data_IF_345434636542
#
_entry.id   IF_345434636542
#
_cell.length_a   1.000
_cell.length_b   1.000
_cell.length_c   1.000
_cell.angle_alpha   90.00
_cell.angle_beta   90.00
_cell.angle_gamma   90.00
#
_symmetry.space_group_name_H-M   'P 1'
#
loop_
_entity.id
_entity.type
_entity.pdbx_description
1 polymer ?
#
# COMPACT_ATOMS: atom_id res chain seq x y z
N UNK A 1 -5.31 -40.11 20.12
CA UNK A 1 -5.19 -41.08 21.01
C UNK A 1 -5.43 -42.35 19.82
N UNK A 2 -5.09 -43.27 19.67
CA UNK A 2 -4.48 -44.75 18.44
C UNK A 2 -3.66 -44.27 17.38
N UNK A 3 -2.83 -44.60 16.49
CA UNK A 3 -2.43 -45.65 17.43
C UNK A 3 -1.11 -46.73 16.16
N UNK A 4 -0.12 -47.09 16.00
CA UNK A 4 0.51 -48.28 15.05
C UNK A 4 0.75 -47.89 13.91
N UNK A 5 1.70 -48.34 13.19
CA UNK A 5 3.04 -49.38 13.69
C UNK A 5 3.84 -49.15 12.22
N UNK A 6 4.73 -50.28 12.46
CA UNK A 6 6.07 -50.28 11.36
C UNK A 6 7.53 -49.93 11.60
N UNK A 7 8.03 -50.27 11.39
CA UNK A 7 9.71 -50.61 11.16
C UNK A 7 10.33 -51.36 10.32
N UNK A 8 11.93 -51.41 9.97
CA UNK A 8 12.48 -51.68 8.87
C UNK A 8 12.58 -51.32 7.52
N UNK A 9 14.26 -50.86 7.15
CA UNK A 9 15.50 -51.74 7.22
C UNK A 9 16.55 -50.67 6.50
N UNK A 10 17.35 -50.34 6.55
CA UNK A 10 18.73 -50.13 5.61
C UNK A 10 19.43 -51.26 5.07
N UNK A 11 20.11 -51.15 4.10
CA UNK A 11 20.64 -51.80 3.45
C UNK A 11 21.25 -51.24 2.12
N UNK A 12 22.97 -51.09 2.00
CA UNK A 12 23.70 -50.55 1.34
C UNK A 12 24.53 -51.51 0.87
N UNK A 13 24.80 -51.59 -0.45
CA UNK A 13 26.46 -52.08 -1.37
C UNK A 13 26.15 -51.82 -2.90
N UNK A 14 27.46 -51.21 -2.84
CA UNK A 14 28.26 -50.65 -3.99
C UNK A 14 28.40 -51.79 -5.49
N UNK A 15 28.28 -51.09 -6.46
CA UNK A 15 29.03 -50.86 -7.45
C UNK A 15 29.26 -50.13 -8.94
N UNK A 16 30.37 -49.67 -9.03
CA UNK A 16 30.95 -48.52 -10.03
C UNK A 16 31.79 -49.71 -11.35
N UNK A 17 32.13 -49.21 -12.27
CA UNK A 17 32.13 -47.77 -13.24
C UNK A 17 31.67 -48.12 -14.67
N UNK A 18 31.84 -47.18 -15.55
CA UNK A 18 32.71 -47.10 -16.57
C UNK A 18 33.45 -45.56 -16.86
N UNK A 19 34.84 -45.55 -17.38
CA UNK A 19 35.02 -44.31 -17.83
C UNK A 19 35.87 -44.56 -19.75
N UNK A 20 35.92 -44.02 -20.28
CA UNK A 20 36.47 -43.91 -21.18
C UNK A 20 37.52 -42.50 -20.70
N UNK A 21 38.72 -42.38 -20.80
CA UNK A 21 39.69 -42.79 -21.71
C UNK A 21 40.36 -41.90 -22.91
N UNK A 22 41.28 -40.82 -22.35
CA UNK A 22 41.72 -40.15 -23.16
C UNK A 22 42.95 -39.76 -22.57
N UNK A 23 44.28 -40.05 -23.55
CA UNK A 23 45.42 -40.50 -22.74
C UNK A 23 46.37 -38.93 -22.94
N UNK A 24 47.60 -39.05 -21.56
CA UNK A 24 48.35 -37.60 -21.47
C UNK A 24 49.25 -37.34 -22.68
N UNK A 25 49.16 -36.35 -23.18
CA UNK A 25 50.58 -35.57 -23.79
C UNK A 25 51.03 -34.46 -22.77
N UNK A 26 51.87 -34.37 -22.01
CA UNK A 26 52.75 -33.24 -21.38
C UNK A 26 54.13 -32.66 -21.98
N UNK A 27 53.94 -31.38 -23.10
CA UNK A 27 54.96 -30.77 -23.38
C UNK A 27 55.14 -29.57 -23.10
N UNK A 28 56.16 -29.24 -22.80
CA UNK A 28 57.01 -27.92 -22.21
C UNK A 28 56.25 -26.59 -22.09
N UNK A 29 56.09 -25.25 -21.56
CA UNK A 29 56.11 -23.97 -21.64
C UNK A 29 57.09 -23.51 -22.73
N UNK A 30 56.50 -22.44 -22.81
CA UNK A 30 57.14 -20.93 -23.66
C UNK A 30 56.30 -20.18 -23.59
N UNK A 31 56.45 -18.43 -22.76
CA UNK A 31 55.99 -17.35 -22.41
C UNK A 31 55.19 -16.66 -23.74
N UNK A 32 54.18 -15.78 -23.01
CA UNK A 32 53.69 -14.35 -23.81
C UNK A 32 53.30 -14.24 -25.36
N UNK A 33 52.07 -13.43 -24.87
CA UNK A 33 51.36 -12.18 -25.03
C UNK A 33 50.15 -12.43 -24.96
N UNK A 34 49.59 -11.12 -24.52
CA UNK A 34 47.86 -10.78 -24.20
C UNK A 34 47.35 -11.02 -25.89
N UNK A 35 46.28 -10.95 -25.78
CA UNK A 35 44.94 -10.31 -26.16
C UNK A 35 43.98 -10.85 -25.43
N UNK A 36 43.46 -9.87 -24.78
CA UNK A 36 42.43 -9.47 -23.80
C UNK A 36 40.86 -9.63 -25.22
N UNK A 37 39.82 -10.19 -25.16
CA UNK A 37 38.73 -10.49 -25.63
C UNK A 37 37.75 -10.92 -24.33
N UNK A 38 37.86 -9.55 -23.56
CA UNK A 38 36.23 -9.83 -22.41
C UNK A 38 35.52 -9.67 -23.28
N UNK A 39 34.19 -11.04 -23.33
CA UNK A 39 33.09 -10.80 -23.70
C UNK A 39 32.42 -9.88 -22.56
N UNK A 40 32.52 -9.01 -23.18
CA UNK A 40 30.87 -7.94 -22.10
C UNK A 40 29.64 -9.10 -22.51
N UNK A 41 29.42 -9.34 -21.55
CA UNK A 41 27.76 -9.47 -20.80
C UNK A 41 27.14 -8.74 -20.98
N UNK A 42 26.43 -8.10 -22.15
CA UNK A 42 25.76 -7.17 -22.51
C UNK A 42 24.51 -7.56 -21.46
N UNK A 43 24.10 -6.94 -19.97
CA UNK A 43 23.55 -6.97 -19.05
C UNK A 43 22.74 -5.98 -19.83
N UNK A 44 21.08 -6.37 -19.65
CA UNK A 44 20.29 -4.98 -20.59
C UNK A 44 20.22 -3.60 -19.80
N UNK A 45 21.06 -2.40 -19.96
CA UNK A 45 21.39 -1.04 -19.66
C UNK A 45 19.68 -0.89 -19.32
N UNK A 46 18.95 -1.03 -18.30
CA UNK A 46 17.23 -0.87 -17.77
C UNK A 46 17.53 0.37 -18.08
N UNK A 47 16.39 1.17 -18.56
CA UNK A 47 16.40 2.38 -18.81
C UNK A 47 15.77 3.00 -17.66
N UNK A 48 16.55 3.88 -17.00
CA UNK A 48 16.51 5.01 -16.02
C UNK A 48 15.70 5.96 -16.49
N UNK A 49 15.03 6.39 -15.89
CA UNK A 49 13.79 7.32 -16.05
C UNK A 49 14.02 8.44 -14.78
N UNK A 50 14.46 9.95 -14.66
CA UNK A 50 14.31 10.44 -13.95
C UNK A 50 13.24 11.47 -13.93
N UNK A 51 12.46 11.69 -13.06
CA UNK A 51 11.25 11.67 -12.32
C UNK A 51 11.53 13.60 -11.61
N UNK A 52 11.29 14.85 -12.29
CA UNK A 52 11.43 16.17 -11.66
C UNK A 52 9.92 16.43 -11.58
N UNK A 53 9.49 17.00 -9.77
CA UNK A 53 8.82 17.30 -9.23
C UNK A 53 8.77 18.13 -8.42
N UNK A 54 7.65 19.41 -8.73
CA UNK A 54 8.07 20.79 -7.37
C UNK A 54 7.01 20.39 -6.45
N UNK A 55 7.72 20.06 -5.41
CA UNK A 55 7.05 20.30 -4.38
C UNK A 55 5.75 20.77 -3.92
N UNK A 56 5.40 21.79 -4.78
CA UNK A 56 3.80 22.27 -4.62
C UNK A 56 2.59 22.29 -5.89
N UNK A 57 3.28 20.84 -6.75
CA UNK A 57 2.11 20.61 -8.22
C UNK A 57 2.81 19.33 -7.88
N UNK A 58 3.13 18.49 -6.57
CA UNK A 58 3.36 16.81 -6.87
C UNK A 58 2.00 16.25 -7.21
N UNK A 59 0.82 15.88 -7.37
CA UNK A 59 -0.17 15.41 -8.19
C UNK A 59 0.19 15.62 -9.77
N UNK A 60 -0.26 16.80 -9.98
CA UNK A 60 0.01 16.96 -11.55
C UNK A 60 1.01 16.45 -12.04
N UNK A 61 2.49 16.94 -11.68
CA UNK A 61 3.56 16.64 -12.34
C UNK A 61 3.52 14.86 -12.28
N UNK A 62 3.26 14.09 -11.13
CA UNK A 62 3.52 12.63 -11.15
C UNK A 62 2.38 11.86 -12.13
N UNK A 63 1.43 12.87 -12.50
CA UNK A 63 0.09 12.36 -13.24
C UNK A 63 1.06 12.47 -15.09
N UNK A 64 1.57 13.75 -14.74
CA UNK A 64 2.43 13.96 -16.32
C UNK A 64 3.13 13.10 -16.61
N UNK A 65 3.96 12.76 -15.75
CA UNK A 65 5.44 11.01 -15.68
C UNK A 65 4.68 10.57 -15.87
N UNK A 66 3.32 9.80 -15.53
CA UNK A 66 3.32 8.48 -15.92
C UNK A 66 1.84 8.51 -16.62
N UNK A 67 2.15 9.62 -17.80
CA UNK A 67 1.17 9.14 -19.07
C UNK A 67 1.56 8.19 -20.08
N UNK A 68 2.81 8.26 -19.82
CA UNK A 68 3.72 7.12 -21.02
C UNK A 68 3.79 5.62 -20.25
N UNK A 69 3.55 4.68 -20.95
CA UNK A 69 3.35 3.40 -19.87
C UNK A 69 4.74 2.38 -20.02
N UNK A 70 5.40 2.74 -20.79
CA UNK A 70 6.71 2.33 -20.65
C UNK A 70 7.43 2.81 -19.08
N UNK A 71 6.96 4.07 -18.50
CA UNK A 71 7.31 4.22 -17.27
C UNK A 71 7.47 3.10 -15.86
N UNK A 72 6.60 1.81 -16.31
CA UNK A 72 6.58 0.78 -15.16
C UNK A 72 7.77 -0.40 -15.80
N UNK A 73 8.42 -0.15 -16.59
CA UNK A 73 9.23 -0.70 -17.18
C UNK A 73 10.62 -0.01 -16.48
N UNK A 74 10.81 1.16 -16.22
CA UNK A 74 11.99 1.61 -15.90
C UNK A 74 12.39 1.49 -14.85
N UNK A 75 13.92 1.77 -14.51
CA UNK A 75 14.21 1.79 -12.72
C UNK A 75 14.29 3.49 -12.60
N UNK A 76 13.19 4.26 -11.70
CA UNK A 76 12.38 4.99 -11.66
C UNK A 76 13.25 5.52 -10.10
N UNK A 77 13.93 6.96 -10.59
CA UNK A 77 14.32 7.79 -9.69
C UNK A 77 13.18 8.80 -9.66
N UNK A 78 12.92 9.45 -8.20
CA UNK A 78 12.63 10.72 -8.26
C UNK A 78 12.86 12.12 -7.47
N UNK A 79 13.03 12.77 -7.96
CA UNK A 79 14.08 14.19 -7.54
C UNK A 79 12.58 15.45 -7.32
N UNK A 80 12.78 15.95 -6.65
CA UNK A 80 12.31 17.64 -6.14
C UNK A 80 13.18 18.65 -7.25
N UNK A 81 12.37 19.37 -7.33
CA UNK A 81 12.62 20.55 -8.05
C UNK A 81 12.36 22.12 -7.41
N UNK A 82 12.78 22.65 -7.83
CA UNK A 82 12.54 24.47 -6.86
C UNK A 82 12.04 24.94 -7.57
N UNK A 83 11.74 26.31 -7.82
CA UNK A 83 10.67 26.97 -9.06
C UNK A 83 11.88 27.38 -10.29
N UNK A 84 12.59 27.39 -9.89
CA UNK A 84 13.80 27.83 -11.25
C UNK A 84 14.11 26.57 -11.88
N UNK A 85 13.88 25.19 -11.36
CA UNK A 85 13.98 23.76 -12.11
C UNK A 85 15.53 23.05 -11.34
N UNK A 86 15.92 23.89 -10.30
CA UNK A 86 16.89 22.95 -9.92
C UNK A 86 17.16 22.02 -9.05
N UNK A 87 17.70 20.72 -8.99
CA UNK A 87 17.54 19.38 -8.13
C UNK A 87 18.06 20.03 -6.84
N UNK A 88 16.61 19.88 -5.94
CA UNK A 88 16.81 19.86 -4.55
C UNK A 88 17.80 18.35 -4.33
N UNK A 89 19.11 18.88 -3.56
CA UNK A 89 20.12 18.03 -2.64
C UNK A 89 19.23 16.46 -2.17
N UNK A 90 18.84 16.38 -1.97
CA UNK A 90 17.73 14.85 -1.79
C UNK A 90 17.57 14.01 -2.33
N UNK A 91 18.16 12.99 -2.42
CA UNK A 91 18.22 11.52 -3.07
C UNK A 91 17.70 10.32 -1.88
N UNK A 92 17.59 8.88 -3.01
CA UNK A 92 17.35 7.88 -2.03
C UNK A 92 15.94 7.55 -1.71
N UNK A 93 15.80 6.58 -1.10
CA UNK A 93 14.66 5.83 -0.60
C UNK A 93 13.65 6.92 0.29
N UNK A 94 13.91 7.66 1.04
CA UNK A 94 13.21 8.26 1.94
C UNK A 94 11.99 9.42 1.01
N UNK A 95 12.85 10.28 0.20
CA UNK A 95 12.36 11.37 -0.91
C UNK A 95 11.51 10.59 -1.94
N UNK A 96 11.90 9.42 -2.51
CA UNK A 96 10.62 9.01 -3.37
C UNK A 96 9.48 8.44 -2.41
N UNK A 97 9.30 7.94 -0.97
CA UNK A 97 8.54 7.62 -0.01
C UNK A 97 7.44 9.58 0.36
N UNK A 98 8.21 10.26 0.26
CA UNK A 98 8.04 11.44 0.53
C UNK A 98 7.47 12.21 -0.70
N UNK A 99 7.49 11.82 -1.79
CA UNK A 99 6.97 12.40 -2.74
C UNK A 99 5.20 11.70 -3.11
N UNK A 100 5.70 10.22 -2.87
CA UNK A 100 4.32 9.45 -2.99
C UNK A 100 3.47 9.66 -1.74
N UNK A 101 3.64 10.27 -0.38
CA UNK A 101 3.12 10.29 0.74
C UNK A 101 2.15 11.83 0.32
N UNK A 102 3.13 12.48 -0.01
CA UNK A 102 2.46 13.88 -1.33
C UNK A 102 1.42 14.03 -2.00
N UNK A 103 1.74 13.30 -2.99
CA UNK A 103 0.80 12.90 -3.78
C UNK A 103 -0.06 12.02 -3.81
N UNK A 104 -0.47 11.41 -2.96
CA UNK A 104 -1.88 10.25 -2.64
C UNK A 104 -2.12 11.24 -1.25
N UNK A 105 -2.11 12.25 -0.53
CA UNK A 105 -2.46 13.43 0.11
C UNK A 105 -3.25 14.26 -0.55
N UNK A 106 -2.62 15.10 -1.59
CA UNK A 106 -3.03 15.71 -2.72
C UNK A 106 -4.38 15.26 -3.34
N UNK A 107 -4.01 13.57 -3.49
CA UNK A 107 -4.91 12.53 -4.05
C UNK A 107 -6.64 12.93 -3.64
N UNK A 108 -6.14 12.49 -2.22
CA UNK A 108 -7.25 12.53 -1.10
C UNK A 108 -8.38 13.47 -1.11
N UNK A 109 -7.16 14.72 -1.20
CA UNK A 109 -7.94 16.10 -0.83
C UNK A 109 -8.63 16.49 -2.26
N UNK A 110 -8.37 16.28 -3.40
CA UNK A 110 -9.07 16.64 -4.65
C UNK A 110 -9.55 15.87 -5.61
N UNK A 111 -9.28 14.65 -5.59
CA UNK A 111 -10.01 13.65 -6.25
C UNK A 111 -10.59 12.45 -5.70
N UNK A 112 -11.02 12.29 -4.45
CA UNK A 112 -11.28 11.04 -3.71
C UNK A 112 -12.33 11.86 -2.45
N UNK A 113 -13.62 11.24 -2.07
CA UNK A 113 -14.03 11.69 -1.37
C UNK A 113 -13.99 10.14 0.16
N UNK A 114 -14.78 11.02 1.37
CA UNK A 114 -14.79 9.68 2.48
C UNK A 114 -13.55 10.53 3.58
N UNK A 115 -14.17 9.63 4.91
CA UNK A 115 -13.39 10.34 5.72
C UNK A 115 -12.12 9.20 6.28
N UNK A 116 -11.96 8.27 6.78
CA UNK A 116 -10.92 7.40 7.96
C UNK A 116 -10.31 6.63 6.13
N UNK A 117 -11.42 5.84 5.40
CA UNK A 117 -11.21 5.10 4.30
C UNK A 117 -11.65 6.19 3.18
N UNK A 118 -11.01 6.70 1.84
CA UNK A 118 -11.46 7.23 0.50
C UNK A 118 -11.92 6.08 -0.59
N UNK A 119 -12.48 6.77 -1.58
CA UNK A 119 -12.56 6.10 -2.58
C UNK A 119 -12.39 7.29 -3.96
N UNK A 120 -11.92 6.81 -5.34
CA UNK A 120 -11.88 8.13 -6.15
C UNK A 120 -13.34 8.31 -6.35
N UNK A 121 -13.36 9.82 -6.27
CA UNK A 121 -14.35 10.64 -6.93
C UNK A 121 -14.39 11.10 -8.30
N UNK A 122 -15.06 10.65 -9.40
CA UNK A 122 -15.27 11.67 -10.59
C UNK A 122 -15.50 12.93 -10.83
N UNK A 123 -14.51 13.63 -11.66
CA UNK A 123 -14.59 14.82 -11.40
C UNK A 123 -14.25 15.09 -13.01
N UNK A 124 -15.43 15.90 -13.75
CA UNK A 124 -15.70 16.86 -15.25
C UNK A 124 -14.13 16.83 -15.53
N UNK A 125 -12.90 17.26 -14.96
CA UNK A 125 -11.81 17.24 -15.45
C UNK A 125 -10.70 16.54 -15.61
N UNK A 126 -11.40 15.28 -15.04
CA UNK A 126 -10.11 13.66 -14.86
C UNK A 126 -10.45 13.05 -16.15
N UNK A 127 -10.46 12.42 -17.10
CA UNK A 127 -10.62 11.52 -18.17
C UNK A 127 -10.00 10.24 -18.08
N UNK A 128 -10.15 9.14 -19.06
CA UNK A 128 -10.18 7.92 -18.31
C UNK A 128 -8.16 7.56 -18.93
N UNK A 129 -7.31 8.53 -19.74
CA UNK A 129 -6.43 9.10 -19.52
C UNK A 129 -5.90 9.19 -17.96
N UNK A 130 -6.20 10.44 -17.40
CA UNK A 130 -5.90 11.01 -16.07
C UNK A 130 -5.85 9.64 -15.13
N UNK A 131 -6.58 9.17 -15.15
CA UNK A 131 -7.52 7.69 -13.88
C UNK A 131 -6.28 6.45 -14.03
N UNK A 132 -6.07 6.50 -15.48
CA UNK A 132 -4.82 4.88 -15.65
C UNK A 132 -3.49 5.69 -15.74
N UNK A 133 -3.05 6.83 -15.77
CA UNK A 133 -1.63 7.81 -15.28
C UNK A 133 -1.77 7.20 -13.89
N UNK A 134 -2.83 7.70 -12.98
CA UNK A 134 -2.62 7.31 -11.11
C UNK A 134 -3.05 5.96 -10.54
N UNK A 135 -3.34 5.08 -11.91
CA UNK A 135 -2.89 3.77 -10.99
C UNK A 135 -2.07 3.27 -11.49
N UNK A 136 -0.72 3.78 -13.21
CA UNK A 136 0.37 4.07 -12.94
C UNK A 136 1.58 4.14 -11.91
N UNK A 137 1.04 5.37 -11.21
CA UNK A 137 1.82 5.59 -10.14
C UNK A 137 1.67 4.92 -8.76
N UNK A 138 0.09 4.23 -8.54
CA UNK A 138 -0.28 3.47 -7.83
C UNK A 138 0.62 1.93 -7.88
N UNK A 139 0.85 1.49 -8.90
CA UNK A 139 1.59 -0.06 -9.24
C UNK A 139 3.00 0.22 -8.98
N UNK A 140 3.62 1.57 -9.70
CA UNK A 140 5.13 1.83 -9.47
C UNK A 140 5.25 2.27 -8.11
N UNK A 141 4.52 2.87 -7.07
CA UNK A 141 4.46 3.16 -5.55
C UNK A 141 4.64 1.49 -4.95
N UNK A 142 3.58 0.71 -5.24
CA UNK A 142 4.25 -0.34 -4.93
C UNK A 142 5.49 -1.25 -5.30
N UNK A 143 5.53 -1.50 -6.59
CA UNK A 143 6.67 -2.54 -7.38
C UNK A 143 7.82 -1.51 -7.11
N UNK A 144 8.25 -0.35 -7.12
CA UNK A 144 9.52 0.08 -7.29
C UNK A 144 9.58 0.61 -6.11
N UNK A 145 8.98 0.91 -5.06
CA UNK A 145 9.00 1.96 -3.86
C UNK A 145 8.79 1.24 -2.34
N UNK A 146 7.95 0.40 -2.47
CA UNK A 146 7.46 -0.39 -1.16
C UNK A 146 6.46 0.52 -0.49
N UNK A 147 5.89 1.02 -1.14
CA UNK A 147 4.67 2.28 -0.90
C UNK A 147 2.88 1.54 -1.33
N UNK A 148 2.42 1.67 -0.58
CA UNK A 148 1.01 1.35 -0.78
C UNK A 148 -0.07 2.39 -0.26
N UNK A 149 -1.27 2.90 -1.13
CA UNK A 149 -2.30 3.75 -0.47
C UNK A 149 -3.24 3.14 -0.02
N UNK A 150 -2.86 2.90 1.62
CA UNK A 150 -3.64 2.21 2.57
C UNK A 150 -4.90 2.87 3.10
N UNK A 151 -4.88 4.33 2.54
CA UNK A 151 -6.25 5.44 2.80
C UNK A 151 -7.37 5.18 1.80
N UNK A 152 -6.74 4.55 0.53
CA UNK A 152 -7.88 3.85 -0.56
C UNK A 152 -8.37 3.07 0.11
N UNK A 153 -10.04 3.11 0.01
CA UNK A 153 -10.40 1.65 1.04
C UNK A 153 -10.12 0.43 -0.04
N UNK A 154 -9.69 -0.93 0.90
CA UNK A 154 -9.06 -1.41 0.68
C UNK A 154 -10.51 -2.75 -0.26
N UNK A 155 -11.51 -2.31 -0.35
CA UNK A 155 -12.99 -2.92 -0.93
C UNK A 155 -13.30 -2.30 -2.08
N UNK A 156 -12.40 -0.52 -2.58
CA UNK A 156 -12.17 -0.18 -3.47
C UNK A 156 -11.22 -0.80 -4.62
N UNK A 157 -10.22 -1.03 -4.03
CA UNK A 157 -9.00 -1.61 -4.44
C UNK A 157 -9.24 -3.27 -4.60
N UNK A 158 -10.15 -3.67 -4.23
CA UNK A 158 -10.43 -5.33 -4.20
C UNK A 158 -11.67 -5.46 -5.65
N UNK A 159 -12.05 -4.47 -5.15
CA UNK A 159 -13.41 -4.38 -6.78
C UNK A 159 -12.13 -4.00 -8.04
N UNK A 160 -10.48 -3.05 -8.34
CA UNK A 160 -10.84 -3.15 -8.83
C UNK A 160 -9.90 -4.46 -9.88
N UNK A 161 -9.51 -5.32 -9.05
CA UNK A 161 -9.09 -6.56 -8.79
C UNK A 161 -9.51 -8.03 -9.30
N UNK A 162 -10.80 -8.45 -8.50
CA UNK A 162 -11.47 -9.23 -8.33
C UNK A 162 -13.06 -8.63 -8.93
N UNK A 163 -13.34 -9.95 -9.11
CA UNK A 163 -14.78 -10.45 -9.60
C UNK A 163 -15.98 -10.00 -8.43
N UNK A 164 -16.90 -9.13 -8.32
CA UNK A 164 -17.55 -8.06 -7.29
C UNK A 164 -18.34 -9.14 -6.82
N UNK A 165 -18.82 -10.83 -7.08
CA UNK A 165 -19.11 -11.67 -5.73
C UNK A 165 -18.18 -12.33 -5.23
N UNK A 166 -16.64 -11.80 -4.98
CA UNK A 166 -15.93 -12.42 -4.31
C UNK A 166 -15.71 -11.07 -2.72
N UNK A 167 -16.62 -10.12 -3.22
CA UNK A 167 -16.53 -9.52 -2.42
C UNK A 167 -18.09 -9.40 -0.92
N UNK A 168 -17.65 -9.37 0.20
CA UNK A 168 -18.42 -9.78 1.05
C UNK A 168 -19.31 -8.30 1.58
N UNK A 169 -19.91 -8.59 1.53
CA UNK A 169 -21.76 -7.80 2.16
C UNK A 169 -21.07 -6.82 3.30
N UNK A 170 -20.48 -7.72 3.85
CA UNK A 170 -20.27 -7.43 5.60
C UNK A 170 -19.18 -6.44 5.18
N UNK A 171 -17.96 -7.04 4.81
CA UNK A 171 -16.94 -5.74 4.30
C UNK A 171 -17.19 -5.10 3.89
N UNK A 172 -18.10 -4.43 2.61
CA UNK A 172 -18.81 -3.14 2.48
C UNK A 172 -19.17 -2.81 3.20
N UNK A 173 -20.17 -2.96 3.84
CA UNK A 173 -20.18 -2.46 5.11
C UNK A 173 -19.65 -1.56 6.23
N UNK A 174 -17.98 -2.28 6.47
CA UNK A 174 -17.50 -2.12 7.22
C UNK A 174 -16.16 -1.03 6.72
N UNK A 175 -16.19 -1.12 5.78
CA UNK A 175 -15.54 0.07 4.54
C UNK A 175 -16.73 1.00 4.35
N UNK A 176 -17.63 1.53 4.65
CA UNK A 176 -18.34 2.21 4.17
C UNK A 176 -18.56 2.40 5.89
N UNK A 177 -18.69 2.22 6.61
CA UNK A 177 -18.54 2.71 7.79
C UNK A 177 -17.22 3.57 8.26
N UNK A 178 -15.99 3.37 7.69
CA UNK A 178 -14.63 4.46 7.49
C UNK A 178 -14.74 5.29 6.50
N UNK A 179 -15.80 4.95 5.30
CA UNK A 179 -15.62 6.16 4.61
C UNK A 179 -16.95 7.27 4.76
N UNK A 180 -18.09 6.94 5.62
CA UNK A 180 -18.43 8.19 6.07
C UNK A 180 -18.29 8.71 7.26
N UNK A 181 -18.71 9.84 7.87
CA UNK A 181 -18.24 10.78 9.02
C UNK A 181 -18.31 9.53 10.14
N UNK A 182 -17.39 9.72 11.40
CA UNK A 182 -17.80 8.73 12.43
C UNK A 182 -19.53 8.91 12.92
N UNK A 183 -19.78 10.24 12.99
CA UNK A 183 -21.04 10.89 13.70
C UNK A 183 -22.00 9.61 12.91
N UNK A 184 -22.44 9.89 11.34
CA UNK A 184 -22.57 9.23 10.22
C UNK A 184 -22.91 7.34 10.78
N UNK A 185 -21.35 6.99 11.10
CA UNK A 185 -21.32 5.95 11.40
C UNK A 185 -21.70 5.43 12.93
N UNK A 186 -21.65 6.25 13.82
CA UNK A 186 -22.33 5.53 14.64
C UNK A 186 -23.68 5.73 14.68
N UNK A 187 -24.46 6.38 13.97
CA UNK A 187 -25.92 6.86 13.92
C UNK A 187 -26.69 5.39 13.21
N UNK A 188 -26.11 5.21 11.95
CA UNK A 188 -26.57 3.59 10.99
C UNK A 188 -25.85 2.76 12.21
N UNK A 189 -25.16 2.53 12.64
CA UNK A 189 -24.91 1.28 13.84
C UNK A 189 -26.48 1.23 15.16
N UNK A 190 -26.36 2.70 15.86
CA UNK A 190 -27.45 2.71 16.68
C UNK A 190 -28.69 2.17 15.69
N UNK A 191 -29.35 3.13 14.82
CA UNK A 191 -30.48 2.39 14.01
C UNK A 191 -30.53 1.05 13.52
N UNK A 192 -29.56 0.01 13.59
CA UNK A 192 -30.12 -1.03 13.67
C UNK A 192 -30.05 -1.98 15.25
N UNK A 193 -29.87 -1.39 15.93
CA UNK A 193 -29.95 -1.76 17.27
C UNK A 193 -30.92 -1.33 18.65
N UNK A 194 -31.36 -2.23 19.13
CA UNK A 194 -32.36 -1.51 20.08
C UNK A 194 -32.77 -0.50 20.48
N UNK A 195 -31.48 0.37 20.69
CA UNK A 195 -31.74 2.11 20.82
C UNK A 195 -32.41 2.32 19.92
N UNK A 196 -32.56 2.02 18.72
CA UNK A 196 -33.54 3.32 17.97
C UNK A 196 -34.65 2.24 17.94
N UNK A 197 -35.77 1.99 18.23
CA UNK A 197 -37.31 1.20 17.71
C UNK A 197 -37.53 1.42 16.60
N UNK A 198 -37.93 3.15 16.25
CA UNK A 198 -38.19 3.45 15.53
C UNK A 198 -37.13 4.24 14.70
N UNK A 199 -36.74 4.03 13.50
CA UNK A 199 -35.79 4.87 12.49
C UNK A 199 -36.09 5.79 11.50
N UNK A 200 -37.76 5.87 11.83
CA UNK A 200 -38.53 6.09 10.47
C UNK A 200 -38.45 7.66 11.51
N UNK A 201 -38.67 7.42 12.53
CA UNK A 201 -38.71 9.20 13.46
C UNK A 201 -37.52 9.54 13.76
N UNK A 202 -36.59 9.35 13.59
CA UNK A 202 -35.44 9.36 14.38
C UNK A 202 -34.44 10.40 13.29
N UNK A 203 -34.32 11.31 13.70
CA UNK A 203 -33.68 12.91 13.02
C UNK A 203 -32.81 12.45 12.70
N UNK A 204 -31.54 11.82 13.16
CA UNK A 204 -30.34 11.70 12.95
C UNK A 204 -30.24 11.02 11.82
N UNK A 205 -31.04 9.81 11.60
CA UNK A 205 -31.20 8.53 11.09
C UNK A 205 -31.75 9.04 8.95
N UNK A 206 -32.76 10.05 9.62
CA UNK A 206 -33.32 10.16 8.46
C UNK A 206 -32.36 11.41 7.84
N UNK A 207 -31.57 12.41 8.38
CA UNK A 207 -31.07 13.13 8.01
C UNK A 207 -29.55 12.31 7.50
N UNK A 208 -29.09 11.36 8.18
CA UNK A 208 -28.17 10.85 7.23
C UNK A 208 -28.46 9.96 6.26
N UNK A 209 -29.83 9.57 6.19
CA UNK A 209 -30.35 8.69 4.99
C UNK A 209 -30.52 9.63 3.60
N UNK A 210 -31.22 10.82 4.07
CA UNK A 210 -31.00 12.04 2.99
C UNK A 210 -29.90 12.55 2.50
N UNK A 211 -29.01 12.80 3.10
CA UNK A 211 -27.77 13.13 1.96
C UNK A 211 -27.17 11.99 1.21
N UNK A 212 -27.29 10.99 1.08
CA UNK A 212 -27.12 9.47 0.65
C UNK A 212 -28.63 9.64 -0.49
N UNK A 213 -29.21 10.16 0.07
CA UNK A 213 -30.15 10.06 -1.25
C UNK A 213 -31.86 9.46 -0.98
N UNK A 214 -31.49 8.50 -0.02
CA UNK A 214 -32.39 7.08 0.17
C UNK A 214 -33.62 7.52 -0.23
N UNK A 215 -34.19 6.22 -1.19
CA UNK A 215 -35.59 6.40 -1.24
C UNK A 215 -36.26 5.32 -1.02
N UNK A 216 -36.04 4.54 0.11
CA UNK A 216 -36.33 3.16 0.54
C UNK A 216 -37.44 3.50 1.62
N UNK A 217 -38.27 2.98 2.31
CA UNK A 217 -39.27 3.19 3.53
C UNK A 217 -38.33 2.16 4.41
N UNK A 218 -38.17 3.08 5.11
CA UNK A 218 -36.85 3.66 6.36
C UNK A 218 -38.31 2.61 7.76
N UNK A 219 -37.19 1.21 8.03
CA UNK A 219 -38.28 0.74 9.29
C UNK A 219 -37.14 -0.36 9.84
N UNK A 220 -37.03 -0.90 11.27
CA UNK A 220 -36.00 -1.69 11.76
C UNK A 220 -35.78 -2.85 10.42
N UNK A 221 -36.85 -3.61 10.72
CA UNK A 221 -36.13 -4.72 9.28
C UNK A 221 -35.32 -4.24 7.96
N UNK A 222 -35.85 -2.95 7.41
CA UNK A 222 -35.17 -2.91 6.46
C UNK A 222 -33.66 -1.98 6.64
N UNK A 223 -33.73 -1.33 7.83
CA UNK A 223 -32.21 -0.85 7.99
C UNK A 223 -31.14 -1.73 7.56
N UNK A 224 -31.16 -2.54 7.71
CA UNK A 224 -29.59 -3.07 7.27
C UNK A 224 -29.70 -3.68 6.05
N UNK A 225 -30.55 -3.75 5.46
CA UNK A 225 -30.83 -3.69 3.68
C UNK A 225 -30.41 -2.29 3.39
N UNK A 226 -30.64 -1.22 3.65
CA UNK A 226 -30.60 -0.14 3.12
C UNK A 226 -28.95 0.25 3.34
N UNK A 227 -27.97 0.02 4.72
CA UNK A 227 -26.72 0.02 4.84
C UNK A 227 -26.01 -0.69 3.89
N UNK A 228 -26.49 -1.90 3.20
CA UNK A 228 -25.80 -2.72 2.71
C UNK A 228 -25.92 -2.18 1.07
N UNK A 229 -27.04 -1.73 0.70
CA UNK A 229 -27.22 -0.97 -0.63
C UNK A 229 -26.30 0.54 -0.18
N UNK A 230 -26.44 1.03 0.51
CA UNK A 230 -25.68 2.67 0.46
C UNK A 230 -24.36 2.04 0.51
N UNK A 231 -23.83 1.22 1.55
CA UNK A 231 -22.18 0.91 0.73
C UNK A 231 -22.07 0.16 -0.12
N UNK A 232 -22.67 -1.18 -1.14
CA UNK A 232 -22.53 -1.12 -2.03
C UNK A 232 -22.26 0.41 -3.14
N UNK A 233 -23.72 1.03 -3.20
CA UNK A 233 -23.22 2.42 -3.79
C UNK A 233 -22.25 3.10 -3.86
N UNK A 234 -21.50 3.11 -2.49
CA UNK A 234 -20.85 4.31 -2.19
C UNK A 234 -19.43 3.82 -2.68
N UNK A 235 -19.05 2.78 -2.29
CA UNK A 235 -17.47 1.81 -2.35
C UNK A 235 -17.44 1.14 -3.88
N UNK A 236 -18.25 0.73 -4.65
CA UNK A 236 -18.37 -0.03 -5.65
C UNK A 236 -18.99 0.80 -6.88
N UNK A 237 -20.44 1.45 -6.80
CA UNK A 237 -20.83 1.67 -8.08
C UNK A 237 -20.31 3.24 -8.31
N UNK A 238 -19.96 4.55 -7.62
CA UNK A 238 -19.89 5.22 -7.81
C UNK A 238 -18.77 5.40 -8.20
N UNK A 239 -17.56 4.78 -7.57
CA UNK A 239 -15.82 4.83 -8.31
C UNK A 239 -15.66 3.88 -9.52
N UNK A 240 -17.03 3.48 -9.65
CA UNK A 240 -16.96 2.05 -10.63
C UNK A 240 -16.45 2.79 -11.93
N UNK A 241 -16.39 3.85 -12.83
CA UNK A 241 -15.46 4.23 -13.98
C UNK A 241 -14.16 4.43 -14.04
N UNK A 242 -13.85 5.01 -12.63
CA UNK A 242 -12.33 4.80 -12.48
C UNK A 242 -11.99 3.34 -12.05
N UNK A 243 -12.38 2.53 -11.45
CA UNK A 243 -12.47 0.97 -11.38
C UNK A 243 -11.52 0.39 -12.75
N UNK A 244 -13.07 0.75 -13.56
CA UNK A 244 -12.70 0.41 -15.11
C UNK A 244 -11.13 0.81 -15.68
N UNK A 245 -11.07 1.85 -15.21
CA UNK A 245 -9.76 2.41 -15.74
C UNK A 245 -8.68 2.03 -15.12
N UNK A 246 -8.77 1.84 -13.93
CA UNK A 246 -7.74 1.06 -13.12
C UNK A 246 -7.31 -0.45 -13.56
N UNK A 247 -8.24 -1.24 -13.53
CA UNK A 247 -8.15 -2.54 -13.31
C UNK A 247 -7.41 -3.36 -14.50
N UNK A 248 -6.77 -3.17 -15.82
CA UNK A 248 -6.29 -3.57 -16.95
C UNK A 248 -4.71 -3.08 -16.09
N UNK A 249 -4.38 -2.25 -15.35
CA UNK A 249 -3.09 -1.91 -14.83
C UNK A 249 -3.15 -2.11 -13.55
N UNK A 250 -3.70 -2.22 -12.83
CA UNK A 250 -3.64 -2.87 -11.23
C UNK A 250 -3.59 -4.45 -11.26
N UNK A 251 -4.08 -5.23 -12.19
CA UNK A 251 -4.09 -6.45 -12.48
C UNK A 251 -2.60 -7.25 -12.56
N UNK A 252 -1.38 -6.02 -12.65
CA UNK A 252 0.07 -6.66 -12.56
C UNK A 252 0.53 -7.11 -11.45
N UNK A 253 -0.15 -6.12 -10.74
CA UNK A 253 -0.23 -6.46 -9.03
C UNK A 253 -0.43 -8.36 -8.24
N UNK A 254 -1.85 -8.78 -9.35
CA UNK A 254 -1.83 -10.28 -8.96
C UNK A 254 -0.51 -10.98 -9.29
N UNK A 255 0.58 -10.89 -9.66
CA UNK A 255 2.00 -11.42 -9.60
C UNK A 255 2.49 -11.64 -8.10
N UNK A 256 2.22 -10.68 -7.30
CA UNK A 256 2.62 -10.80 -6.11
C UNK A 256 1.77 -11.27 -4.84
N UNK A 257 2.19 -12.10 -3.66
CA UNK A 257 1.25 -13.13 -2.77
C UNK A 257 0.13 -12.05 -2.23
N UNK A 258 0.56 -10.67 -1.97
CA UNK A 258 -0.06 -9.76 -1.21
C UNK A 258 -1.78 -9.60 -2.08
N UNK A 259 -1.76 -9.86 -3.73
CA UNK A 259 -2.72 -9.47 -4.29
C UNK A 259 -3.41 -10.42 -4.58
N UNK A 260 -2.78 -11.87 -4.46
CA UNK A 260 -3.45 -13.01 -4.99
C UNK A 260 -4.89 -13.33 -4.96
N UNK A 261 -5.60 -13.00 -3.54
CA UNK A 261 -7.00 -12.98 -3.25
C UNK A 261 -7.27 -11.72 -2.55
N UNK A 262 -8.75 -11.93 -2.10
CA UNK A 262 -9.03 -10.79 -0.87
C UNK A 262 -8.96 -11.26 0.08
N UNK A 263 -8.15 -12.66 1.07
CA UNK A 263 -7.70 -12.18 2.36
C UNK A 263 -6.32 -12.23 2.29
N UNK A 264 -5.41 -12.03 1.08
CA UNK A 264 -4.10 -11.75 1.16
C UNK A 264 -3.99 -10.15 1.02
N UNK A 265 -5.14 -9.61 0.31
CA UNK A 265 -5.33 -8.56 0.45
C UNK A 265 -5.52 -7.47 1.96
N UNK A 266 -6.67 -7.89 2.27
CA UNK A 266 -7.42 -7.75 3.55
C UNK A 266 -5.98 -8.14 4.40
N UNK A 267 -4.90 -8.22 4.57
CA UNK A 267 -3.90 -9.12 5.31
C UNK A 267 -3.29 -7.70 5.53
N UNK A 268 -2.33 -7.47 3.58
CA UNK A 268 -1.81 -6.56 3.65
C UNK A 268 -2.17 -4.76 3.96
N UNK A 269 -3.11 -4.99 3.64
CA UNK A 269 -3.74 -3.69 4.07
C UNK A 269 -3.42 -3.44 6.03
N UNK A 270 -4.01 -4.56 6.40
CA UNK A 270 -3.90 -4.62 7.78
C UNK A 270 -2.67 -4.61 8.38
N UNK A 271 -1.46 -5.49 7.58
CA UNK A 271 0.26 -5.33 7.98
C UNK A 271 0.52 -3.61 7.50
N UNK A 272 -0.06 -2.89 6.58
CA UNK A 272 0.67 -1.76 6.13
C UNK A 272 -0.19 -0.33 7.24
N UNK A 273 -1.24 -0.52 7.28
CA UNK A 273 -1.88 0.18 8.19
C UNK A 273 -1.32 0.63 9.61
N UNK A 274 -0.62 1.86 9.66
CA UNK A 274 -0.28 2.07 10.91
C UNK A 274 -1.16 2.29 11.84
N UNK A 275 -0.53 1.80 13.67
CA UNK A 275 -1.34 2.05 14.52
C UNK A 275 -0.32 2.51 15.89
N UNK A 276 -0.76 2.68 17.14
CA UNK A 276 0.43 2.89 18.25
C UNK A 276 1.04 1.90 18.55
N UNK A 277 0.19 0.65 18.67
CA UNK A 277 1.29 -0.60 18.32
C UNK A 277 2.01 -0.89 17.96
N UNK A 278 1.87 -0.82 16.34
CA UNK A 278 2.67 -0.97 15.77
C UNK A 278 3.80 -0.43 15.14
N UNK A 279 3.83 0.63 15.41
CA UNK A 279 4.79 1.62 15.03
C UNK A 279 6.05 2.25 16.44
N UNK A 280 5.33 1.88 17.91
CA UNK A 280 5.66 1.60 19.22
C UNK A 280 6.98 -0.16 18.78
N UNK A 281 6.32 -0.58 17.74
CA UNK A 281 7.42 -1.96 17.63
C UNK A 281 8.31 -1.78 16.41
N UNK A 282 8.11 -0.62 15.42
CA UNK A 282 9.35 -0.54 14.55
C UNK A 282 10.37 0.51 15.57
N UNK A 283 9.74 1.23 16.24
CA UNK A 283 11.16 2.08 17.01
C UNK A 283 12.27 1.07 18.27
N UNK A 284 13.17 0.85 17.45
CA UNK A 284 14.59 0.40 18.40
C UNK A 284 15.68 1.49 18.58
N UNK A 285 16.06 1.42 19.78
CA UNK A 285 17.15 1.87 20.45
C UNK A 285 18.37 0.69 20.89
N UNK A 286 19.28 1.42 21.50
CA UNK A 286 20.55 0.81 21.92
C UNK A 286 21.06 1.63 23.17
N UNK A 287 19.97 2.23 24.14
CA UNK A 287 20.56 3.21 25.36
C UNK A 287 21.42 2.79 26.58
N UNK A 288 22.37 3.28 26.45
CA UNK A 288 23.37 2.98 27.48
C UNK A 288 23.17 3.62 28.98
N UNK A 289 23.00 4.66 28.67
CA UNK A 289 22.55 5.36 30.46
C UNK A 289 21.06 5.45 31.03
N UNK A 290 20.69 5.22 32.20
CA UNK A 290 19.38 5.64 32.76
C UNK A 290 18.63 6.31 32.37
N UNK A 291 19.04 7.56 31.62
CA UNK A 291 18.30 8.96 31.26
C UNK A 291 17.84 8.45 30.09
N UNK A 292 18.98 8.16 28.94
CA UNK A 292 18.69 7.12 27.46
C UNK A 292 17.31 6.22 27.67
N UNK A 293 17.14 5.40 28.53
CA UNK A 293 15.96 4.31 28.74
C UNK A 293 14.69 5.06 29.43
N UNK A 294 14.98 5.66 29.82
CA UNK A 294 13.53 6.93 30.33
C UNK A 294 13.23 7.43 29.23
N UNK A 295 14.48 8.18 28.68
CA UNK A 295 14.01 8.98 27.46
C UNK A 295 13.07 8.57 26.19
N UNK A 296 13.76 7.27 25.83
CA UNK A 296 13.10 5.69 24.77
C UNK A 296 11.86 5.36 25.04
N UNK A 297 11.59 5.39 26.97
CA UNK A 297 10.11 4.64 27.37
C UNK A 297 9.19 5.95 27.35
N UNK A 298 9.89 7.41 27.56
CA UNK A 298 9.18 8.63 26.97
C UNK A 298 8.45 8.38 25.88
N UNK A 299 9.45 7.96 24.50
CA UNK A 299 9.18 8.22 22.85
C UNK A 299 7.88 7.00 23.03
N UNK A 300 8.42 6.03 23.84
CA UNK A 300 7.07 5.10 23.62
C UNK A 300 6.05 5.24 24.20
N UNK A 301 5.97 6.01 25.45
CA UNK A 301 4.52 6.28 26.16
C UNK A 301 3.73 7.57 24.74
N UNK A 302 4.61 8.33 24.91
CA UNK A 302 4.07 9.47 23.58
C UNK A 302 3.31 8.95 22.57
N UNK A 303 4.05 7.71 21.36
CA UNK A 303 3.16 7.43 20.35
C UNK A 303 2.02 6.43 20.93
N UNK A 304 2.16 5.72 21.98
CA UNK A 304 1.14 5.06 22.92
C UNK A 304 -0.10 6.11 22.56
N UNK A 305 -0.16 7.17 23.33
CA UNK A 305 -1.09 8.14 23.26
C UNK A 305 -1.28 9.36 22.28
N UNK A 306 -0.95 8.85 20.89
CA UNK A 306 -1.68 9.64 20.26
C UNK A 306 -2.78 8.60 19.31
N UNK A 307 -3.96 9.65 18.50
CA UNK A 307 -4.61 8.80 17.76
C UNK A 307 -4.18 8.33 16.71
N UNK A 308 -5.20 8.08 15.66
CA UNK A 308 -4.88 7.65 14.48
C UNK A 308 -4.71 8.22 12.97
N UNK A 309 -4.65 9.44 13.20
CA UNK A 309 -4.03 10.44 12.70
C UNK A 309 -2.68 10.67 12.97
N UNK A 310 -2.56 10.84 13.75
CA UNK A 310 -1.35 11.78 15.04
C UNK A 310 -0.38 10.84 14.85
N UNK A 311 -0.36 9.29 15.08
CA UNK A 311 0.07 8.53 14.45
C UNK A 311 0.80 8.40 13.38
N UNK A 312 0.04 8.38 12.12
CA UNK A 312 0.11 8.41 10.89
C UNK A 312 1.63 9.80 10.57
N UNK A 313 1.03 11.04 11.23
CA UNK A 313 1.92 11.95 10.44
C UNK A 313 3.51 12.01 11.44
N UNK A 314 3.01 11.42 12.48
CA UNK A 314 4.54 10.88 13.19
C UNK A 314 5.26 9.82 12.61
N UNK A 315 4.95 8.90 12.12
CA UNK A 315 4.93 7.97 10.97
C UNK A 315 5.84 8.73 9.76
N UNK A 316 4.75 9.68 8.92
CA UNK A 316 5.58 10.54 7.64
C UNK A 316 6.56 11.16 8.45
N UNK A 317 6.68 11.93 9.73
CA UNK A 317 7.82 12.36 9.71
C UNK A 317 9.30 11.72 10.13
N UNK A 318 8.90 10.82 10.63
CA UNK A 318 10.35 9.73 10.99
C UNK A 318 10.66 8.99 10.05
N UNK A 319 9.86 8.78 8.85
CA UNK A 319 10.39 7.62 7.71
C UNK A 319 9.99 8.26 6.24
N UNK A 320 9.93 9.40 6.02
CA UNK A 320 8.66 9.81 4.77
C UNK A 320 7.57 8.98 4.71
N UNK A 321 6.94 8.43 5.08
CA UNK A 321 6.06 7.69 4.86
C UNK A 321 4.81 7.52 5.75
N UNK A 322 3.42 7.55 5.45
CA UNK A 322 2.66 7.72 6.08
C UNK A 322 1.93 6.08 6.37
N UNK A 323 2.73 5.58 5.90
CA UNK A 323 2.35 3.85 5.95
C UNK A 323 3.62 2.91 6.45
N UNK A 324 3.49 1.35 7.16
CA UNK A 324 4.54 0.66 6.93
C UNK A 324 5.17 0.38 6.30
N UNK A 325 6.50 1.23 6.05
CA UNK A 325 7.27 0.84 4.82
C UNK A 325 8.30 0.45 5.06
N UNK A 326 8.94 0.26 6.20
CA UNK A 326 10.37 0.07 7.10
C UNK A 326 9.93 -1.00 7.96
N UNK A 327 11.20 -2.14 8.21
CA UNK A 327 11.09 -3.08 9.67
C UNK A 327 11.61 -2.14 10.55
N UNK A 328 12.00 -1.58 10.85
CA UNK A 328 12.74 -0.75 11.88
C UNK A 328 12.71 0.98 11.42
N UNK A 329 12.97 1.80 12.86
CA UNK A 329 12.61 3.09 13.06
C UNK A 329 13.87 2.98 14.28
N UNK A 330 15.30 3.53 13.76
CA UNK A 330 16.41 3.93 15.28
C UNK A 330 15.84 4.69 15.71
N UNK A 331 16.63 5.20 17.07
CA UNK A 331 16.64 5.95 17.65
C UNK A 331 17.85 6.36 18.75
N UNK A 332 18.85 6.70 17.88
CA UNK A 332 19.63 7.31 18.17
C UNK A 332 19.65 8.72 19.17
N UNK A 333 20.72 8.90 20.81
CA UNK A 333 20.91 9.77 21.34
C UNK A 333 22.03 10.63 20.98
N UNK A 334 21.89 11.68 20.88
CA UNK A 334 23.00 12.98 20.75
C UNK A 334 23.78 12.82 22.08
N UNK A 335 24.74 13.29 22.46
CA UNK A 335 25.60 13.59 22.99
C UNK A 335 25.45 14.94 23.28
N UNK A 336 25.09 16.18 24.60
CA UNK A 336 25.62 17.10 24.45
C UNK A 336 26.58 17.49 24.11
N UNK A 337 26.87 18.71 23.40
CA UNK A 337 27.95 19.55 22.36
C UNK A 337 28.24 20.22 22.88
#
# INVERSE_FOLDING_TARGET
MEGKDGLWVLTDDSRNPRREDYRDEVIDAHDELANDHQVEENTPTQLVKEIAINRNNVLKDMIIAFKDEIILSCCLEIVFIDERGNIDNGRGAGVKREALSIFWREFYNSLATGASEKVPAIRHDYQQSEWKNIARVLVAGFTKFGYFPVTLSSAFIASCLFPEELLAKEWLVESFHQYISKDESETLKRSVTDECPDPSTDEDVTDVLSSYKCRRGVRKDTMPKIIKELAHQEIIQRPKYVANAWSPIVNELKRFEEFKTVDSLVRFYEAKKPTQKKVCKLLTSNPATDAQRECFSHLKRFVKSLDDNLVSIFLQYVSGSNIIAVDSIEVAFSEES
#
